data_IF_288896969740
#
_entry.id   IF_288896969740
#
_cell.length_a   1.000
_cell.length_b   1.000
_cell.length_c   1.000
_cell.angle_alpha   90.00
_cell.angle_beta   90.00
_cell.angle_gamma   90.00
#
_symmetry.space_group_name_H-M   'P 1'
#
loop_
_entity.id
_entity.type
_entity.pdbx_description
1 polymer ?
#
# COMPACT_ATOMS: atom_id res chain seq x y z
N UNK A 1 69.29 -52.80 -8.06
CA UNK A 1 68.59 -52.46 -6.84
C UNK A 1 68.31 -50.96 -6.86
N UNK A 2 67.57 -49.72 -6.61
CA UNK A 2 67.13 -48.58 -6.06
C UNK A 2 66.34 -47.56 -7.18
N UNK A 3 65.61 -47.61 -7.19
CA UNK A 3 64.37 -47.17 -6.96
C UNK A 3 63.91 -45.89 -6.51
N UNK A 4 63.16 -44.78 -6.85
CA UNK A 4 62.64 -43.38 -6.61
C UNK A 4 63.43 -42.22 -6.87
N UNK A 5 62.54 -41.05 -7.23
CA UNK A 5 61.52 -40.98 -7.18
C UNK A 5 60.75 -39.88 -8.22
N UNK A 6 59.68 -40.16 -7.95
CA UNK A 6 58.38 -39.00 -8.38
C UNK A 6 58.77 -38.02 -7.87
N UNK A 7 58.35 -36.96 -8.00
CA UNK A 7 58.14 -35.54 -7.63
C UNK A 7 57.67 -35.42 -7.93
N UNK A 8 56.11 -35.81 -7.18
CA UNK A 8 55.14 -35.14 -7.57
C UNK A 8 54.77 -34.00 -6.87
N UNK A 9 54.81 -32.48 -7.37
CA UNK A 9 54.83 -31.26 -6.02
C UNK A 9 53.18 -31.52 -6.85
N UNK A 10 52.21 -31.97 -5.49
CA UNK A 10 51.13 -31.33 -5.77
C UNK A 10 50.94 -30.15 -4.49
N UNK A 11 50.18 -28.75 -5.50
CA UNK A 11 50.19 -27.73 -4.83
C UNK A 11 49.06 -27.99 -4.00
N UNK A 12 49.39 -27.43 -2.39
CA UNK A 12 48.46 -27.44 -1.16
C UNK A 12 48.18 -25.69 -1.82
N UNK A 13 47.26 -25.94 -1.88
CA UNK A 13 46.10 -24.51 -1.90
C UNK A 13 45.95 -24.09 -0.36
N UNK A 14 46.61 -23.13 -0.11
CA UNK A 14 46.35 -22.71 1.12
C UNK A 14 45.27 -22.65 2.04
N UNK A 15 45.39 -23.21 3.19
CA UNK A 15 43.84 -23.09 3.89
C UNK A 15 43.25 -21.93 4.04
N UNK A 16 43.95 -21.01 4.35
CA UNK A 16 43.23 -19.65 4.32
C UNK A 16 42.42 -19.22 2.96
N UNK A 17 42.76 -19.50 1.88
CA UNK A 17 42.20 -18.86 0.93
C UNK A 17 40.70 -19.60 0.87
N UNK A 18 40.84 -21.13 1.15
CA UNK A 18 39.71 -22.11 1.27
C UNK A 18 38.45 -21.46 2.49
N UNK A 19 38.11 -20.68 3.06
CA UNK A 19 38.32 -20.21 4.66
C UNK A 19 37.76 -19.04 3.87
N UNK A 20 38.26 -18.08 3.02
CA UNK A 20 38.08 -16.81 3.00
C UNK A 20 36.99 -17.21 1.62
N UNK A 21 37.19 -18.02 0.91
CA UNK A 21 36.05 -17.84 -0.11
C UNK A 21 34.86 -18.56 0.18
N UNK A 22 34.97 -19.65 1.69
CA UNK A 22 33.67 -20.11 2.50
C UNK A 22 32.86 -19.04 3.14
N UNK A 23 33.46 -18.33 3.14
CA UNK A 23 33.19 -16.87 4.28
C UNK A 23 32.46 -15.79 3.22
N UNK A 24 33.30 -15.63 2.19
CA UNK A 24 32.38 -14.75 0.93
C UNK A 24 31.25 -15.46 0.47
N UNK A 25 31.08 -17.19 0.50
CA UNK A 25 29.67 -17.56 0.39
C UNK A 25 28.65 -17.53 1.02
N UNK A 26 29.30 -17.73 2.61
CA UNK A 26 28.43 -17.62 3.28
C UNK A 26 27.65 -15.98 3.34
N UNK A 27 28.52 -15.18 3.27
CA UNK A 27 28.36 -13.56 3.27
C UNK A 27 26.92 -13.21 1.90
N UNK A 28 27.26 -14.29 0.93
CA UNK A 28 26.58 -14.04 -0.27
C UNK A 28 24.98 -14.80 -0.01
N UNK A 29 24.81 -16.22 0.66
CA UNK A 29 24.24 -16.88 1.15
C UNK A 29 23.06 -16.13 2.34
N UNK A 30 23.43 -15.02 3.15
CA UNK A 30 22.72 -14.44 4.14
C UNK A 30 22.26 -13.38 3.65
N UNK A 31 22.58 -12.63 2.43
CA UNK A 31 22.49 -11.16 1.69
C UNK A 31 20.89 -11.65 0.87
N UNK A 32 21.18 -13.02 0.13
CA UNK A 32 20.36 -13.41 -0.45
C UNK A 32 18.90 -13.74 0.42
N UNK A 33 19.08 -14.73 1.74
CA UNK A 33 18.31 -15.20 2.63
C UNK A 33 17.34 -13.55 2.97
N UNK A 34 18.25 -12.52 3.46
CA UNK A 34 18.04 -11.08 3.47
C UNK A 34 16.38 -10.58 2.20
N UNK A 35 17.08 -10.40 1.72
CA UNK A 35 16.66 -9.95 0.36
C UNK A 35 15.36 -10.97 0.07
N UNK A 36 15.28 -12.38 0.19
CA UNK A 36 13.83 -13.15 -0.23
C UNK A 36 13.25 -12.55 1.16
N UNK A 37 13.98 -12.91 2.63
CA UNK A 37 12.91 -12.37 4.03
C UNK A 37 12.08 -11.00 3.80
N UNK A 38 12.70 -9.60 2.74
CA UNK A 38 12.51 -8.63 2.90
C UNK A 38 11.23 -8.63 1.74
N UNK A 39 11.25 -9.47 0.56
CA UNK A 39 10.61 -9.88 -0.03
C UNK A 39 8.98 -10.82 0.19
N UNK A 40 9.10 -11.75 0.87
CA UNK A 40 8.58 -12.00 1.46
C UNK A 40 7.49 -11.11 3.05
N UNK A 41 8.54 -10.37 3.54
CA UNK A 41 7.81 -9.40 4.14
C UNK A 41 6.63 -8.90 4.10
N UNK A 42 7.31 -8.04 1.98
CA UNK A 42 6.33 -7.39 1.92
C UNK A 42 5.14 -7.98 1.24
N UNK A 43 5.07 -8.97 0.80
CA UNK A 43 4.29 -10.11 0.72
C UNK A 43 3.37 -10.31 1.66
N UNK A 44 3.69 -10.63 2.81
CA UNK A 44 2.74 -11.11 4.26
C UNK A 44 2.07 -9.59 4.31
N UNK A 45 3.20 -8.35 4.31
CA UNK A 45 2.48 -7.08 4.71
C UNK A 45 1.32 -6.51 3.89
N UNK A 46 1.36 -7.11 2.40
CA UNK A 46 0.18 -6.45 1.57
C UNK A 46 -1.15 -7.95 1.50
N UNK A 47 -0.43 -8.89 1.66
CA UNK A 47 -1.58 -9.84 2.00
C UNK A 47 -2.65 -9.39 2.78
N UNK A 48 -2.68 -8.43 4.25
CA UNK A 48 -3.59 -8.22 5.09
C UNK A 48 -4.01 -7.00 4.47
N UNK A 49 -3.68 -6.43 3.23
CA UNK A 49 -3.94 -5.03 3.22
C UNK A 49 -5.06 -5.31 1.63
N UNK A 50 -5.93 -4.26 2.00
CA UNK A 50 -6.63 -3.72 0.40
C UNK A 50 -6.56 -2.59 0.33
N UNK A 51 -6.91 -2.50 -1.69
CA UNK A 51 -7.38 -1.58 -1.85
C UNK A 51 -8.09 -0.62 -2.26
N UNK A 52 -8.58 0.51 -1.50
CA UNK A 52 -9.53 1.07 -1.88
C UNK A 52 -9.78 2.39 -2.25
N UNK A 53 -10.37 2.39 -2.80
CA UNK A 53 -10.93 3.93 -3.65
C UNK A 53 -12.06 4.35 -3.37
N UNK A 54 -11.66 5.85 -3.23
CA UNK A 54 -12.77 6.33 -2.80
C UNK A 54 -13.64 7.76 -4.01
N UNK A 55 -14.68 6.70 -4.22
CA UNK A 55 -15.33 8.10 -4.97
C UNK A 55 -16.38 9.28 -4.84
N UNK A 56 -16.99 10.32 -5.28
CA UNK A 56 -17.99 10.93 -4.48
C UNK A 56 -18.61 11.01 -6.21
N UNK A 57 -20.12 10.58 -5.72
CA UNK A 57 -20.77 10.80 -6.78
C UNK A 57 -22.04 11.94 -7.18
N UNK A 58 -22.56 12.22 -5.84
CA UNK A 58 -23.29 13.63 -5.47
C UNK A 58 -22.53 14.42 -4.54
N UNK A 59 -21.68 15.52 -4.39
CA UNK A 59 -21.60 16.47 -3.79
C UNK A 59 -22.28 17.36 -3.54
N UNK A 60 -22.07 17.92 -1.79
CA UNK A 60 -22.53 18.78 -1.41
C UNK A 60 -22.38 20.01 -2.16
N UNK A 61 -23.12 21.17 -2.78
CA UNK A 61 -22.18 22.71 -3.47
C UNK A 61 -21.00 23.07 -2.56
N UNK A 62 -21.35 23.21 -1.57
CA UNK A 62 -20.24 24.05 -0.37
C UNK A 62 -18.95 23.38 -0.43
N UNK A 63 -18.67 22.23 -1.29
CA UNK A 63 -17.46 21.49 -1.29
C UNK A 63 -16.94 22.26 -2.48
N UNK A 64 -17.48 22.76 -3.66
CA UNK A 64 -17.12 23.62 -5.11
C UNK A 64 -16.06 24.46 -4.64
N UNK A 65 -15.84 24.79 -3.43
CA UNK A 65 -14.70 26.41 -3.22
C UNK A 65 -13.78 25.35 -1.94
N UNK A 66 -14.12 24.70 -1.14
CA UNK A 66 -13.41 24.35 -0.33
C UNK A 66 -12.10 23.47 -0.49
N UNK A 67 -13.07 22.09 -1.29
CA UNK A 67 -12.73 20.69 -1.69
C UNK A 67 -12.91 19.91 -0.46
N UNK A 68 -12.75 18.94 -0.49
CA UNK A 68 -13.18 17.50 0.34
C UNK A 68 -11.94 16.71 0.90
N UNK A 69 -11.66 16.62 1.91
CA UNK A 69 -11.12 15.61 2.68
C UNK A 69 -11.15 14.10 3.62
N UNK A 70 -10.98 13.22 3.06
CA UNK A 70 -11.15 11.71 3.12
C UNK A 70 -10.14 11.73 4.47
N UNK A 71 -10.91 10.82 6.06
CA UNK A 71 -10.41 10.53 7.01
C UNK A 71 -11.10 9.26 7.35
N UNK A 72 -9.84 8.16 7.17
CA UNK A 72 -9.86 7.00 7.57
C UNK A 72 -9.37 6.63 9.14
N UNK A 73 -10.01 6.09 9.97
CA UNK A 73 -9.61 5.16 10.93
C UNK A 73 -9.04 6.72 12.17
N UNK A 74 -9.89 8.13 11.96
CA UNK A 74 -8.84 8.90 12.59
C UNK A 74 -8.06 10.29 11.92
N UNK A 75 -7.37 9.58 11.10
CA UNK A 75 -6.21 9.80 10.35
C UNK A 75 -6.83 10.24 9.11
N UNK A 76 -6.74 11.58 8.39
CA UNK A 76 -6.54 12.30 7.37
C UNK A 76 -5.68 11.80 6.24
N UNK A 77 -6.20 11.00 5.33
CA UNK A 77 -5.42 10.17 3.87
C UNK A 77 -5.21 11.08 2.62
N UNK A 78 -6.20 11.98 2.67
CA UNK A 78 -6.22 12.72 1.17
C UNK A 78 -7.23 13.91 1.73
N UNK A 79 -6.52 14.75 0.36
CA UNK A 79 -7.20 15.94 0.27
C UNK A 79 -7.69 16.59 -0.99
N UNK A 80 -9.18 16.96 -1.02
CA UNK A 80 -8.96 16.89 -3.18
C UNK A 80 -10.14 18.56 -3.16
N UNK A 81 -9.29 18.77 -4.57
CA UNK A 81 -9.99 20.03 -4.60
C UNK A 81 -10.48 20.07 -5.70
N UNK A 82 -11.97 20.02 -6.54
CA UNK A 82 -12.75 19.75 -7.23
C UNK A 82 -12.14 20.72 -8.59
N UNK A 83 -11.85 20.17 -9.95
CA UNK A 83 -11.81 21.04 -10.95
C UNK A 83 -13.08 21.39 -11.28
N UNK A 84 -13.10 22.27 -12.49
CA UNK A 84 -14.70 22.61 -13.03
C UNK A 84 -14.80 21.49 -14.41
N UNK A 85 -14.45 20.44 -14.36
CA UNK A 85 -14.46 19.57 -15.59
C UNK A 85 -15.12 18.54 -14.39
N UNK A 86 -14.43 18.02 -13.57
CA UNK A 86 -14.77 16.78 -12.22
C UNK A 86 -16.04 17.36 -11.85
N UNK A 87 -16.39 18.78 -11.91
CA UNK A 87 -17.53 19.27 -11.06
C UNK A 87 -19.14 19.18 -12.27
N UNK A 88 -18.62 19.22 -13.45
CA UNK A 88 -19.13 19.07 -14.41
C UNK A 88 -19.84 17.58 -14.07
N UNK A 89 -18.70 16.63 -14.13
CA UNK A 89 -18.94 15.53 -14.36
C UNK A 89 -20.12 14.65 -12.77
N UNK A 90 -19.83 15.45 -12.09
CA UNK A 90 -20.56 15.14 -10.47
C UNK A 90 -22.02 15.90 -11.01
N UNK A 91 -22.29 16.65 -11.47
CA UNK A 91 -23.22 17.55 -11.89
C UNK A 91 -24.17 16.12 -12.86
N UNK A 92 -23.88 16.24 -13.53
CA UNK A 92 -24.20 14.82 -14.77
C UNK A 92 -24.26 13.31 -14.04
N UNK A 93 -23.63 13.19 -12.40
CA UNK A 93 -24.38 11.68 -12.04
C UNK A 93 -23.00 10.59 -12.43
N UNK A 94 -21.61 11.07 -12.86
CA UNK A 94 -21.03 10.62 -12.67
C UNK A 94 -19.78 10.48 -11.67
N UNK A 95 -19.41 9.73 -11.15
CA UNK A 95 -18.40 9.48 -10.10
C UNK A 95 -17.56 9.55 -9.80
N UNK A 96 -16.89 10.74 -9.55
CA UNK A 96 -15.13 11.13 -9.48
C UNK A 96 -14.38 10.71 -8.36
N UNK A 97 -13.30 10.17 -8.24
CA UNK A 97 -12.38 9.23 -7.43
C UNK A 97 -11.72 10.80 -6.84
N UNK A 98 -11.59 10.78 -5.77
CA UNK A 98 -10.88 11.75 -4.73
C UNK A 98 -10.06 11.15 -3.61
N UNK A 99 -9.74 10.09 -3.39
CA UNK A 99 -8.58 9.39 -3.32
C UNK A 99 -8.47 7.88 -3.23
N UNK A 100 -7.05 7.11 -3.64
CA UNK A 100 -6.92 6.03 -3.33
C UNK A 100 -5.98 5.60 -2.64
N UNK A 101 -6.41 4.71 -1.09
CA UNK A 101 -5.71 4.37 0.01
C UNK A 101 -5.21 2.88 0.05
N UNK A 102 -4.29 2.33 0.28
CA UNK A 102 -4.12 1.30 1.24
C UNK A 102 -4.37 0.88 2.87
N UNK A 103 -5.85 0.39 2.91
CA UNK A 103 -6.01 0.03 4.21
C UNK A 103 -5.39 -1.34 5.13
N UNK A 104 -5.67 -2.20 5.97
CA UNK A 104 -5.95 -3.02 6.70
C UNK A 104 -7.29 -3.60 5.71
N UNK A 105 -7.25 -5.28 6.06
CA UNK A 105 -8.43 -6.10 6.02
C UNK A 105 -9.19 -5.99 6.93
N UNK A 106 -10.61 -5.67 7.15
CA UNK A 106 -11.51 -5.27 8.06
C UNK A 106 -12.23 -4.42 7.85
N UNK A 107 -12.93 -4.01 9.06
CA UNK A 107 -13.99 -3.14 9.14
C UNK A 107 -13.01 -1.17 9.38
N UNK A 108 -13.48 0.28 8.41
CA UNK A 108 -13.11 1.05 8.64
C UNK A 108 -13.74 2.41 9.08
N UNK A 109 -13.55 3.17 10.11
CA UNK A 109 -14.31 3.90 10.31
C UNK A 109 -13.89 5.08 9.25
N UNK A 110 -14.20 5.63 8.24
CA UNK A 110 -14.83 6.54 6.73
C UNK A 110 -15.49 7.57 7.00
N UNK A 111 -14.56 8.60 7.01
CA UNK A 111 -15.31 9.87 6.83
C UNK A 111 -14.89 10.88 5.59
N UNK A 112 -15.78 11.96 5.02
CA UNK A 112 -15.85 12.67 3.78
C UNK A 112 -16.11 13.97 4.73
N UNK A 113 -15.87 15.25 4.02
CA UNK A 113 -16.33 16.56 4.06
C UNK A 113 -15.55 17.98 3.70
N UNK A 114 -16.14 18.86 4.09
CA UNK A 114 -14.96 19.97 3.78
C UNK A 114 -14.35 20.02 4.06
N UNK A 115 -13.29 20.41 3.43
CA UNK A 115 -11.61 20.47 3.72
C UNK A 115 -11.44 21.79 4.67
N UNK A 116 -10.93 21.20 5.76
CA UNK A 116 -10.92 21.85 7.18
C UNK A 116 -12.03 21.73 8.20
N UNK A 117 -12.93 21.28 7.70
CA UNK A 117 -13.73 20.61 9.35
C UNK A 117 -13.41 19.73 10.07
N UNK A 118 -14.12 19.65 11.14
CA UNK A 118 -14.50 18.86 12.06
C UNK A 118 -15.11 17.45 11.86
N UNK A 119 -14.15 16.32 11.61
CA UNK A 119 -14.73 15.20 10.89
C UNK A 119 -15.83 14.77 12.13
N UNK A 120 -16.93 14.68 11.69
CA UNK A 120 -18.47 14.22 12.06
C UNK A 120 -18.42 13.01 12.34
N UNK A 121 -19.58 12.45 12.16
CA UNK A 121 -19.75 10.81 12.54
C UNK A 121 -19.70 10.04 11.35
N UNK A 122 -18.19 9.10 11.51
CA UNK A 122 -18.29 8.38 10.26
C UNK A 122 -18.96 6.91 9.76
N UNK A 123 -18.96 6.49 8.82
CA UNK A 123 -19.39 5.33 8.49
C UNK A 123 -18.47 4.31 8.41
N UNK A 124 -19.31 3.00 8.93
CA UNK A 124 -17.97 2.18 8.84
C UNK A 124 -18.30 1.40 7.12
N UNK A 125 -17.19 0.62 6.99
CA UNK A 125 -16.79 0.14 5.57
C UNK A 125 -15.60 -0.88 5.77
N UNK A 126 -16.35 -1.62 5.38
CA UNK A 126 -15.48 -3.06 4.72
C UNK A 126 -14.02 -3.09 3.95
N UNK A 127 -13.26 -3.59 4.05
CA UNK A 127 -12.61 -4.20 3.11
C UNK A 127 -11.92 -5.40 3.19
N UNK A 128 -11.44 -6.16 2.24
CA UNK A 128 -11.64 -7.45 2.23
C UNK A 128 -9.85 -7.45 1.67
N UNK A 129 -9.22 -8.35 2.26
CA UNK A 129 -7.57 -8.51 1.93
C UNK A 129 -7.34 -9.00 0.66
N UNK A 130 -6.50 -8.27 0.16
CA UNK A 130 -5.93 -8.77 -1.26
C UNK A 130 -6.78 -8.54 -2.53
N UNK A 131 -8.31 -7.72 -2.05
CA UNK A 131 -9.15 -7.14 -3.19
C UNK A 131 -9.48 -5.68 -3.21
N UNK A 132 -9.20 -5.23 -4.09
CA UNK A 132 -10.06 -3.66 -4.24
C UNK A 132 -11.06 -3.31 -3.64
N UNK A 133 -11.73 -2.41 -3.25
CA UNK A 133 -13.04 -1.82 -2.72
C UNK A 133 -12.97 -0.61 -3.42
N UNK A 134 -14.11 -0.32 -4.02
CA UNK A 134 -15.00 0.97 -3.93
C UNK A 134 -15.71 1.27 -3.15
N UNK A 135 -15.11 2.53 -2.20
CA UNK A 135 -16.27 3.50 -1.83
C UNK A 135 -17.02 4.44 -2.34
N UNK A 136 -18.14 4.55 -2.22
CA UNK A 136 -18.82 5.65 -3.39
C UNK A 136 -19.71 6.41 -2.02
N UNK A 137 -19.03 7.53 -2.38
CA UNK A 137 -19.91 8.73 -1.03
C UNK A 137 -20.73 9.61 -2.17
N UNK A 138 -22.07 9.95 -1.24
CA UNK A 138 -23.24 10.56 -1.63
C UNK A 138 -23.54 11.67 -1.10
N UNK A 139 -23.18 12.99 -0.66
CA UNK A 139 -23.71 14.15 -0.03
C UNK A 139 -25.37 14.15 0.11
N UNK A 140 -26.24 14.22 1.00
CA UNK A 140 -27.30 14.92 0.63
C UNK A 140 -27.65 14.99 2.25
N UNK A 141 -28.87 15.84 2.12
CA UNK A 141 -29.84 16.45 3.26
C UNK A 141 -29.48 15.98 4.77
N UNK A 142 -29.39 15.25 5.14
CA UNK A 142 -28.99 14.09 6.19
C UNK A 142 -27.47 13.79 6.59
N UNK A 143 -26.60 14.25 5.45
CA UNK A 143 -25.38 13.77 5.91
C UNK A 143 -24.84 12.94 4.42
N UNK A 144 -23.76 12.90 4.58
CA UNK A 144 -23.18 11.75 3.64
C UNK A 144 -23.09 10.27 3.50
N UNK A 145 -24.13 9.57 2.42
CA UNK A 145 -24.53 8.43 2.81
C UNK A 145 -23.09 7.35 1.73
N UNK A 146 -23.08 6.73 2.24
CA UNK A 146 -21.45 5.54 1.64
C UNK A 146 -22.21 4.08 0.98
N UNK A 147 -21.84 3.50 -0.35
CA UNK A 147 -22.01 2.31 -0.06
C UNK A 147 -20.22 2.00 -0.50
N UNK A 148 -20.54 0.26 -0.61
CA UNK A 148 -19.05 -0.24 -1.04
C UNK A 148 -19.76 -1.17 -2.23
N UNK A 149 -18.60 -0.87 -3.03
CA UNK A 149 -18.66 -1.59 -4.62
C UNK A 149 -17.60 -2.43 -5.26
#
# INVERSE_FOLDING_TARGET
MAVLALGASARAEDPVDAYDARLEEIAREVEAIRQELEAVAREVAWAGMAEAFVFVEKPDPAWRETGVVVVVDGTPVASHTFLPEEWSLLEKGIAVEVARVWVAAGEHRVWLGPAGAEPGDPAVLEAAAARPVAWVAAAGDEGVRWRAE
#
